data_IF_469688917583
#
_entry.id   IF_469688917583
#
_cell.length_a   1.000
_cell.length_b   1.000
_cell.length_c   1.000
_cell.angle_alpha   90.00
_cell.angle_beta   90.00
_cell.angle_gamma   90.00
#
_symmetry.space_group_name_H-M   'P 1'
#
loop_
_entity.id
_entity.type
_entity.pdbx_description
1 polymer ?
2 non-polymer ?
3 non-polymer ?
4 non-polymer ?
5 water ?
#
# COMPACT_ATOMS: atom_id res chain seq x y z
N UNK A 39 -7.87 -25.57 13.98
CA UNK A 39 -7.47 -24.17 13.97
C UNK A 39 -8.28 -23.33 12.96
N UNK A 40 -9.27 -22.65 13.46
CA UNK A 40 -9.98 -21.68 12.64
C UNK A 40 -9.38 -20.32 12.97
N UNK A 41 -8.43 -19.93 12.17
CA UNK A 41 -7.63 -18.75 12.43
C UNK A 41 -8.38 -17.52 11.90
N UNK A 42 -8.86 -16.62 12.77
CA UNK A 42 -9.60 -15.44 12.30
C UNK A 42 -8.74 -14.52 11.45
N UNK A 43 -7.44 -14.57 11.65
CA UNK A 43 -6.59 -13.60 10.96
C UNK A 43 -6.15 -14.08 9.57
N UNK A 44 -6.37 -15.36 9.25
CA UNK A 44 -6.06 -15.83 7.88
C UNK A 44 -7.26 -16.45 7.18
N UNK A 45 -8.44 -16.45 7.80
CA UNK A 45 -9.59 -17.04 7.13
C UNK A 45 -9.82 -16.34 5.78
N UNK A 46 -9.89 -17.07 4.64
CA UNK A 46 -9.76 -16.43 3.32
C UNK A 46 -10.88 -15.46 2.98
N UNK A 47 -10.51 -14.44 2.23
CA UNK A 47 -11.44 -13.50 1.61
C UNK A 47 -11.30 -13.49 0.09
N UNK A 48 -12.38 -13.10 -0.59
CA UNK A 48 -12.37 -12.84 -2.02
C UNK A 48 -11.65 -13.94 -2.80
N UNK A 49 -12.12 -15.16 -2.60
CA UNK A 49 -11.36 -16.31 -3.06
C UNK A 49 -11.30 -16.35 -4.59
N UNK A 50 -12.35 -15.91 -5.29
CA UNK A 50 -12.29 -15.90 -6.75
C UNK A 50 -11.30 -14.84 -7.27
N UNK A 51 -11.41 -13.61 -6.75
CA UNK A 51 -10.48 -12.56 -7.14
C UNK A 51 -9.06 -12.90 -6.74
N UNK A 52 -8.90 -13.66 -5.64
CA UNK A 52 -7.58 -14.03 -5.16
C UNK A 52 -6.83 -14.93 -6.14
N UNK A 53 -7.54 -15.66 -7.04
CA UNK A 53 -6.83 -16.48 -8.02
C UNK A 53 -5.91 -15.63 -8.89
N UNK A 54 -6.34 -14.42 -9.24
CA UNK A 54 -5.51 -13.47 -9.96
C UNK A 54 -4.61 -12.66 -9.04
N UNK A 55 -5.19 -12.05 -8.00
CA UNK A 55 -4.40 -11.19 -7.13
C UNK A 55 -3.21 -11.94 -6.53
N UNK A 56 -3.43 -13.18 -6.09
CA UNK A 56 -2.40 -13.89 -5.35
C UNK A 56 -1.65 -14.89 -6.24
N UNK A 57 -1.73 -14.73 -7.57
CA UNK A 57 -0.93 -15.63 -8.39
C UNK A 57 0.55 -15.52 -7.99
N UNK A 58 1.25 -16.62 -7.88
CA UNK A 58 2.57 -16.56 -7.26
C UNK A 58 3.63 -16.02 -8.20
N UNK A 59 4.64 -15.40 -7.58
CA UNK A 59 5.87 -14.95 -8.26
C UNK A 59 7.05 -15.28 -7.36
N UNK A 60 8.20 -15.64 -7.92
CA UNK A 60 9.34 -15.79 -7.07
C UNK A 60 9.70 -14.46 -6.42
N UNK A 61 10.07 -14.46 -5.16
CA UNK A 61 10.56 -13.21 -4.56
C UNK A 61 11.85 -12.76 -5.23
N UNK A 62 12.01 -11.45 -5.34
CA UNK A 62 13.11 -10.87 -6.15
C UNK A 62 13.66 -9.66 -5.43
N UNK A 63 14.98 -9.45 -5.56
CA UNK A 63 15.62 -8.21 -5.11
C UNK A 63 15.27 -7.11 -6.10
N UNK A 64 14.87 -5.95 -5.58
CA UNK A 64 14.63 -4.76 -6.39
C UNK A 64 15.94 -4.06 -6.63
N UNK A 65 16.57 -3.64 -5.54
CA UNK A 65 17.86 -2.98 -5.63
C UNK A 65 18.39 -2.98 -4.20
N UNK A 66 19.68 -3.25 -4.06
CA UNK A 66 20.19 -3.07 -2.70
C UNK A 66 19.58 -4.06 -1.76
N UNK A 67 19.26 -3.62 -0.57
CA UNK A 67 18.61 -4.54 0.36
C UNK A 67 17.09 -4.35 0.37
N UNK A 68 16.49 -4.10 -0.80
CA UNK A 68 15.04 -4.00 -0.90
C UNK A 68 14.56 -5.07 -1.87
N UNK A 69 13.46 -5.71 -1.50
CA UNK A 69 12.95 -6.88 -2.21
C UNK A 69 11.44 -6.82 -2.41
N UNK A 70 10.98 -7.65 -3.32
CA UNK A 70 9.54 -7.91 -3.48
C UNK A 70 9.22 -9.33 -3.02
N UNK A 71 8.18 -9.43 -2.19
CA UNK A 71 7.76 -10.76 -1.67
C UNK A 71 6.26 -10.96 -1.83
N UNK A 72 5.65 -10.17 -2.69
CA UNK A 72 4.23 -10.23 -2.96
C UNK A 72 3.86 -11.12 -4.13
N UNK A 73 2.84 -10.71 -4.88
CA UNK A 73 2.14 -11.60 -5.84
C UNK A 73 1.95 -10.87 -7.17
N UNK A 74 1.36 -11.57 -8.16
CA UNK A 74 1.23 -10.95 -9.46
C UNK A 74 0.35 -9.72 -9.39
N UNK A 75 -0.67 -9.74 -8.55
CA UNK A 75 -1.62 -8.63 -8.55
C UNK A 75 -1.57 -7.71 -7.32
N UNK A 76 -0.67 -7.98 -6.36
CA UNK A 76 -0.61 -7.18 -5.11
C UNK A 76 0.84 -7.12 -4.70
N UNK A 77 1.34 -5.91 -4.55
CA UNK A 77 2.74 -5.72 -4.17
C UNK A 77 2.91 -5.81 -2.66
N UNK A 78 3.95 -6.54 -2.24
CA UNK A 78 4.41 -6.52 -0.85
C UNK A 78 5.93 -6.36 -0.89
N UNK A 79 6.46 -5.36 -0.18
CA UNK A 79 7.92 -5.12 -0.20
C UNK A 79 8.56 -5.56 1.10
N UNK A 80 9.86 -5.85 1.05
CA UNK A 80 10.65 -6.26 2.24
C UNK A 80 11.94 -5.46 2.17
N UNK A 81 12.25 -4.75 3.25
CA UNK A 81 13.49 -3.96 3.33
C UNK A 81 14.34 -4.53 4.43
N UNK A 82 15.59 -4.89 4.10
CA UNK A 82 16.56 -5.32 5.09
C UNK A 82 17.37 -4.11 5.55
N UNK A 83 17.12 -3.64 6.78
CA UNK A 83 17.69 -2.35 7.19
C UNK A 83 19.05 -2.48 7.85
N UNK A 84 19.49 -3.69 8.15
CA UNK A 84 20.69 -3.93 8.92
C UNK A 84 20.43 -4.05 10.40
N UNK A 85 19.24 -3.66 10.86
CA UNK A 85 18.80 -3.76 12.25
C UNK A 85 17.36 -4.25 12.31
N UNK A 86 17.02 -5.15 11.41
CA UNK A 86 15.68 -5.68 11.34
C UNK A 86 15.10 -5.45 9.97
N UNK A 87 13.97 -6.08 9.76
CA UNK A 87 13.31 -6.06 8.43
C UNK A 87 12.06 -5.23 8.52
N UNK A 88 11.68 -4.65 7.39
CA UNK A 88 10.41 -3.91 7.29
C UNK A 88 9.61 -4.48 6.12
N UNK A 89 8.34 -4.79 6.36
CA UNK A 89 7.43 -5.18 5.27
C UNK A 89 6.55 -4.00 4.93
N UNK A 90 6.10 -3.91 3.68
CA UNK A 90 5.12 -2.94 3.22
C UNK A 90 3.95 -3.72 2.67
N UNK A 91 2.79 -3.53 3.33
CA UNK A 91 1.49 -4.15 3.06
C UNK A 91 1.49 -5.66 3.35
N UNK A 92 0.27 -6.22 3.27
CA UNK A 92 0.07 -7.60 3.72
C UNK A 92 -0.89 -8.38 2.87
N UNK A 93 -1.31 -7.87 1.72
CA UNK A 93 -2.27 -8.55 0.84
C UNK A 93 -3.51 -9.04 1.64
N UNK A 94 -4.10 -10.15 1.16
CA UNK A 94 -5.33 -10.71 1.75
C UNK A 94 -5.02 -11.54 3.00
N UNK A 95 -6.02 -11.85 3.84
CA UNK A 95 -5.70 -12.64 5.04
C UNK A 95 -4.99 -13.97 4.73
N UNK A 96 -5.46 -14.71 3.72
CA UNK A 96 -4.84 -15.99 3.43
C UNK A 96 -3.47 -15.83 2.79
N UNK A 97 -3.05 -14.59 2.46
CA UNK A 97 -1.71 -14.40 1.91
C UNK A 97 -0.64 -14.36 2.97
N UNK A 98 -1.02 -14.20 4.25
CA UNK A 98 0.05 -14.04 5.24
C UNK A 98 1.04 -15.20 5.25
N UNK A 99 0.62 -16.46 5.25
CA UNK A 99 1.61 -17.55 5.16
C UNK A 99 2.44 -17.54 3.88
N UNK A 100 1.85 -17.14 2.74
CA UNK A 100 2.57 -17.08 1.47
C UNK A 100 3.65 -16.00 1.53
N UNK A 101 3.34 -14.86 2.14
CA UNK A 101 4.34 -13.80 2.32
C UNK A 101 5.51 -14.28 3.17
N UNK A 102 5.21 -14.92 4.31
CA UNK A 102 6.28 -15.36 5.19
C UNK A 102 7.13 -16.43 4.48
N UNK A 103 6.49 -17.32 3.73
CA UNK A 103 7.24 -18.27 2.92
C UNK A 103 8.20 -17.55 1.96
N UNK A 104 7.72 -16.50 1.28
CA UNK A 104 8.57 -15.76 0.36
C UNK A 104 9.74 -15.10 1.10
N UNK A 105 9.49 -14.60 2.31
CA UNK A 105 10.56 -13.98 3.10
C UNK A 105 11.63 -15.04 3.38
N UNK A 106 11.19 -16.25 3.75
CA UNK A 106 12.14 -17.34 3.99
C UNK A 106 12.87 -17.77 2.73
N UNK A 107 12.21 -17.75 1.57
CA UNK A 107 12.89 -18.16 0.34
C UNK A 107 14.07 -17.26 0.02
N UNK A 108 13.99 -15.99 0.42
CA UNK A 108 15.08 -15.04 0.26
C UNK A 108 16.18 -15.22 1.30
N UNK A 109 16.00 -16.11 2.27
CA UNK A 109 16.98 -16.37 3.29
C UNK A 109 16.81 -15.60 4.56
N UNK A 110 15.65 -14.98 4.77
CA UNK A 110 15.43 -14.15 5.94
C UNK A 110 14.53 -14.89 6.96
N UNK A 111 14.65 -14.47 8.23
CA UNK A 111 13.82 -14.98 9.31
C UNK A 111 12.72 -13.96 9.55
N UNK A 112 11.44 -14.35 9.37
CA UNK A 112 10.34 -13.41 9.60
C UNK A 112 10.30 -12.88 11.02
N UNK A 113 10.89 -13.60 11.98
CA UNK A 113 10.93 -13.07 13.35
C UNK A 113 11.74 -11.78 13.44
N UNK A 114 12.51 -11.44 12.39
CA UNK A 114 13.25 -10.20 12.37
C UNK A 114 12.47 -9.03 11.77
N UNK A 115 11.20 -9.20 11.42
CA UNK A 115 10.42 -8.10 10.87
C UNK A 115 9.96 -7.24 12.04
N UNK A 116 10.41 -5.99 12.04
CA UNK A 116 10.15 -5.07 13.13
C UNK A 116 8.95 -4.18 12.86
N UNK A 117 8.69 -3.86 11.61
CA UNK A 117 7.60 -2.94 11.25
C UNK A 117 6.92 -3.46 10.01
N UNK A 118 5.59 -3.24 9.93
CA UNK A 118 4.82 -3.48 8.72
C UNK A 118 4.17 -2.16 8.38
N UNK A 119 4.54 -1.58 7.22
CA UNK A 119 3.96 -0.29 6.80
C UNK A 119 2.66 -0.55 6.01
N UNK A 120 1.64 0.29 6.17
CA UNK A 120 0.34 0.07 5.52
C UNK A 120 0.00 1.23 4.58
N UNK A 121 -0.25 0.93 3.28
CA UNK A 121 -0.63 2.00 2.37
C UNK A 121 -2.09 2.40 2.52
N UNK A 122 -2.95 1.45 2.91
CA UNK A 122 -4.40 1.73 2.99
C UNK A 122 -5.14 0.64 3.75
N UNK A 123 -6.25 0.99 4.39
CA UNK A 123 -6.95 0.04 5.26
C UNK A 123 -8.10 -0.65 4.51
N UNK A 124 -7.76 -1.32 3.38
CA UNK A 124 -8.70 -2.13 2.64
C UNK A 124 -8.17 -3.56 2.66
N UNK A 125 -9.09 -4.53 2.56
CA UNK A 125 -8.65 -5.91 2.85
C UNK A 125 -7.68 -6.50 1.81
N UNK A 126 -7.54 -5.91 0.60
CA UNK A 126 -6.59 -6.47 -0.35
C UNK A 126 -5.18 -5.94 -0.11
N UNK A 127 -4.98 -5.00 0.85
CA UNK A 127 -3.64 -4.57 1.23
C UNK A 127 -3.39 -4.72 2.70
N UNK A 128 -4.42 -4.64 3.52
CA UNK A 128 -4.23 -4.80 4.95
C UNK A 128 -4.72 -6.15 5.47
N UNK A 129 -5.35 -6.95 4.62
CA UNK A 129 -6.02 -8.15 5.09
C UNK A 129 -5.10 -9.10 5.84
N UNK A 130 -3.86 -9.24 5.40
CA UNK A 130 -2.93 -10.13 6.05
C UNK A 130 -2.08 -9.50 7.11
N UNK A 131 -2.23 -8.21 7.37
CA UNK A 131 -1.31 -7.52 8.28
C UNK A 131 -1.44 -8.01 9.72
N UNK A 132 -2.67 -8.17 10.22
CA UNK A 132 -2.82 -8.67 11.59
C UNK A 132 -2.12 -10.00 11.78
N UNK A 133 -2.30 -10.93 10.84
CA UNK A 133 -1.64 -12.22 10.97
C UNK A 133 -0.13 -12.04 10.97
N UNK A 134 0.37 -11.20 10.06
CA UNK A 134 1.83 -10.99 9.96
C UNK A 134 2.37 -10.37 11.24
N UNK A 135 1.63 -9.40 11.81
CA UNK A 135 2.05 -8.80 13.05
C UNK A 135 2.05 -9.83 14.17
N UNK A 136 1.01 -10.65 14.23
CA UNK A 136 0.94 -11.70 15.25
C UNK A 136 2.16 -12.60 15.17
N UNK A 137 2.49 -13.05 13.96
CA UNK A 137 3.49 -14.11 13.82
C UNK A 137 4.91 -13.56 13.99
N UNK A 138 5.12 -12.30 13.71
CA UNK A 138 6.46 -11.68 13.71
C UNK A 138 6.76 -10.82 14.93
N UNK A 139 5.74 -10.25 15.55
CA UNK A 139 5.87 -9.29 16.62
C UNK A 139 6.05 -7.87 16.13
N UNK A 140 5.92 -7.66 14.83
CA UNK A 140 6.12 -6.33 14.26
C UNK A 140 5.04 -5.34 14.75
N UNK A 141 5.43 -4.05 14.70
CA UNK A 141 4.54 -2.93 14.89
C UNK A 141 4.02 -2.48 13.53
N UNK A 142 2.70 -2.21 13.44
CA UNK A 142 2.10 -1.78 12.18
C UNK A 142 2.12 -0.28 12.14
N UNK A 143 2.48 0.27 10.98
CA UNK A 143 2.72 1.71 10.86
C UNK A 143 1.80 2.26 9.79
N UNK A 144 1.08 3.35 10.10
CA UNK A 144 0.11 3.89 9.15
C UNK A 144 -0.09 5.39 9.39
N UNK A 145 -0.84 6.01 8.52
CA UNK A 145 -1.33 7.36 8.78
C UNK A 145 -2.35 7.37 9.90
N UNK A 146 -2.67 8.59 10.33
CA UNK A 146 -3.70 8.75 11.36
C UNK A 146 -5.04 8.11 10.93
N UNK A 147 -5.56 8.50 9.74
CA UNK A 147 -6.83 7.95 9.27
C UNK A 147 -6.69 6.48 8.89
N UNK A 148 -5.55 6.14 8.31
CA UNK A 148 -5.28 4.75 7.98
C UNK A 148 -5.33 3.87 9.21
N UNK A 149 -4.67 4.30 10.29
CA UNK A 149 -4.66 3.53 11.54
C UNK A 149 -6.07 3.32 12.09
N UNK A 150 -6.93 4.31 11.93
CA UNK A 150 -8.31 4.17 12.40
C UNK A 150 -9.03 3.05 11.64
N UNK A 151 -8.78 2.99 10.33
CA UNK A 151 -9.37 1.92 9.53
C UNK A 151 -8.74 0.58 9.85
N UNK A 152 -7.44 0.56 10.17
CA UNK A 152 -6.80 -0.72 10.50
C UNK A 152 -7.34 -1.25 11.82
N UNK A 153 -7.58 -0.36 12.79
CA UNK A 153 -8.10 -0.76 14.09
C UNK A 153 -9.48 -1.33 13.97
N UNK A 154 -10.23 -0.77 13.03
CA UNK A 154 -11.61 -1.22 12.85
C UNK A 154 -11.71 -2.47 12.02
N UNK A 155 -10.82 -2.67 11.07
CA UNK A 155 -10.99 -3.73 10.06
C UNK A 155 -12.29 -3.59 9.30
N UNK A 156 -12.68 -2.35 9.00
CA UNK A 156 -13.93 -2.07 8.30
C UNK A 156 -13.82 -0.69 7.67
N UNK A 157 -14.71 -0.40 6.73
CA UNK A 157 -14.68 0.89 6.04
C UNK A 157 -15.10 2.05 6.93
N UNK A 158 -14.34 3.16 6.83
CA UNK A 158 -14.74 4.41 7.46
C UNK A 158 -15.93 5.04 6.70
N UNK A 159 -16.67 5.92 7.41
CA UNK A 159 -17.86 6.52 6.80
C UNK A 159 -17.54 7.36 5.58
N UNK A 160 -16.37 8.01 5.52
CA UNK A 160 -16.03 8.82 4.36
C UNK A 160 -15.23 8.06 3.31
N UNK A 161 -15.08 6.75 3.45
CA UNK A 161 -14.40 5.96 2.43
C UNK A 161 -15.32 5.87 1.23
N UNK A 162 -14.84 6.15 0.01
CA UNK A 162 -15.70 5.99 -1.18
C UNK A 162 -16.30 4.61 -1.30
N UNK A 163 -15.68 3.57 -0.69
CA UNK A 163 -16.18 2.21 -0.79
C UNK A 163 -16.93 1.80 0.47
N UNK A 164 -17.33 2.75 1.32
CA UNK A 164 -18.09 2.41 2.55
C UNK A 164 -19.28 1.48 2.29
N UNK A 165 -20.04 1.74 1.22
CA UNK A 165 -21.29 0.97 1.06
C UNK A 165 -21.04 -0.50 0.74
N UNK A 166 -19.82 -0.89 0.45
CA UNK A 166 -19.54 -2.31 0.21
C UNK A 166 -19.56 -3.11 1.48
N UNK A 167 -19.40 -2.44 2.61
CA UNK A 167 -19.41 -3.08 3.93
C UNK A 167 -18.34 -4.15 4.06
N UNK A 168 -18.62 -5.16 4.90
CA UNK A 168 -17.64 -6.21 5.14
C UNK A 168 -16.75 -5.92 6.35
N UNK A 169 -16.00 -6.95 6.73
CA UNK A 169 -15.03 -6.81 7.82
C UNK A 169 -13.82 -7.66 7.49
N UNK A 170 -12.67 -7.25 7.98
CA UNK A 170 -11.45 -8.00 7.76
C UNK A 170 -10.61 -7.92 9.02
N UNK A 171 -9.52 -8.70 9.13
CA UNK A 171 -8.78 -8.78 10.41
C UNK A 171 -8.35 -7.40 10.92
N UNK A 172 -8.70 -7.11 12.17
CA UNK A 172 -8.35 -5.82 12.77
C UNK A 172 -6.96 -5.86 13.37
N UNK A 173 -6.32 -4.69 13.41
CA UNK A 173 -4.96 -4.55 13.91
C UNK A 173 -5.02 -3.70 15.17
N UNK A 174 -4.23 -4.07 16.16
CA UNK A 174 -4.23 -3.26 17.36
C UNK A 174 -2.89 -2.59 17.62
N UNK A 175 -1.77 -3.15 17.14
CA UNK A 175 -0.44 -2.73 17.57
C UNK A 175 0.04 -1.74 16.51
N UNK A 176 -0.20 -0.42 16.75
CA UNK A 176 -0.19 0.59 15.68
C UNK A 176 0.63 1.81 16.06
N UNK A 177 1.42 2.28 15.12
CA UNK A 177 2.21 3.48 15.25
C UNK A 177 1.74 4.40 14.15
N UNK A 178 1.36 5.62 14.50
CA UNK A 178 0.90 6.60 13.48
C UNK A 178 2.09 7.46 13.05
N UNK A 179 2.26 7.60 11.73
CA UNK A 179 3.17 8.61 11.17
C UNK A 179 2.41 9.79 10.59
N UNK A 180 2.95 10.97 10.81
CA UNK A 180 2.46 12.19 10.19
C UNK A 180 3.05 12.33 8.80
N UNK A 181 2.35 13.07 7.97
CA UNK A 181 2.88 13.38 6.66
C UNK A 181 4.28 14.01 6.76
N UNK A 182 5.25 13.45 6.03
CA UNK A 182 6.63 13.95 6.09
C UNK A 182 7.48 13.34 7.20
N UNK A 183 6.89 12.54 8.08
CA UNK A 183 7.66 11.98 9.19
C UNK A 183 8.56 10.88 8.67
N UNK A 184 9.73 10.70 9.34
CA UNK A 184 10.72 9.69 8.91
C UNK A 184 10.84 8.63 9.98
N UNK A 185 10.83 7.37 9.54
CA UNK A 185 11.11 6.20 10.39
C UNK A 185 12.55 5.76 10.14
N UNK A 186 13.42 5.83 11.18
CA UNK A 186 14.82 5.49 11.00
C UNK A 186 15.07 4.18 11.71
N UNK A 187 15.60 3.20 10.97
CA UNK A 187 15.86 1.89 11.55
C UNK A 187 17.09 1.31 10.85
N UNK A 188 18.06 0.89 11.64
CA UNK A 188 19.28 0.37 11.05
C UNK A 188 19.89 1.50 10.23
N UNK A 189 20.30 1.18 9.01
CA UNK A 189 20.88 2.23 8.21
C UNK A 189 19.87 2.87 7.28
N UNK A 190 18.59 2.46 7.36
CA UNK A 190 17.53 2.89 6.45
C UNK A 190 16.73 4.05 7.04
N UNK A 191 16.18 4.88 6.15
CA UNK A 191 15.38 6.05 6.51
C UNK A 191 14.17 6.02 5.60
N UNK A 192 12.99 5.80 6.16
CA UNK A 192 11.79 5.66 5.34
C UNK A 192 10.87 6.85 5.60
N UNK A 193 10.48 7.57 4.56
CA UNK A 193 9.62 8.73 4.78
C UNK A 193 8.18 8.39 4.45
N UNK A 194 7.25 8.83 5.33
CA UNK A 194 5.80 8.66 5.09
C UNK A 194 5.28 9.88 4.32
N UNK A 195 4.46 9.65 3.28
CA UNK A 195 3.84 10.74 2.54
C UNK A 195 2.34 10.49 2.48
N UNK A 196 1.56 11.41 3.02
CA UNK A 196 0.11 11.26 2.87
C UNK A 196 -0.25 11.37 1.39
N UNK A 197 -0.99 10.35 0.85
CA UNK A 197 -1.37 10.43 -0.57
C UNK A 197 -2.86 10.05 -0.65
N UNK A 198 -3.72 10.90 -0.10
CA UNK A 198 -5.15 10.56 0.00
C UNK A 198 -5.85 10.63 -1.35
N UNK A 199 -7.03 10.01 -1.39
CA UNK A 199 -7.92 10.06 -2.53
C UNK A 199 -8.67 8.74 -2.64
N UNK A 200 -7.89 7.66 -2.76
CA UNK A 200 -8.55 6.34 -2.78
C UNK A 200 -9.25 6.11 -1.45
N UNK A 201 -8.56 6.45 -0.36
CA UNK A 201 -9.16 6.64 0.96
C UNK A 201 -8.51 7.85 1.57
N UNK A 202 -9.07 8.33 2.69
CA UNK A 202 -8.46 9.53 3.27
C UNK A 202 -7.09 9.30 3.92
N UNK A 203 -6.82 8.09 4.38
CA UNK A 203 -5.60 7.74 5.06
C UNK A 203 -4.59 7.02 4.19
N UNK A 204 -4.83 6.97 2.88
CA UNK A 204 -3.85 6.31 2.01
C UNK A 204 -2.48 6.97 2.14
N UNK A 205 -1.43 6.15 2.08
CA UNK A 205 -0.10 6.66 2.41
C UNK A 205 0.94 5.95 1.54
N UNK A 206 1.93 6.72 1.10
CA UNK A 206 3.02 6.29 0.23
C UNK A 206 4.31 6.36 1.04
N UNK A 207 5.24 5.44 0.77
CA UNK A 207 6.48 5.32 1.51
C UNK A 207 7.65 5.48 0.58
N UNK A 208 8.71 6.21 1.02
CA UNK A 208 9.88 6.33 0.19
C UNK A 208 11.15 6.11 0.99
N UNK A 209 12.17 5.59 0.30
CA UNK A 209 13.43 5.39 0.97
C UNK A 209 14.51 5.15 -0.08
N UNK A 210 15.77 5.27 0.35
CA UNK A 210 16.93 4.97 -0.50
C UNK A 210 17.40 3.53 -0.28
N UNK A 211 17.74 2.87 -1.40
CA UNK A 211 18.37 1.56 -1.41
C UNK A 211 19.70 1.72 -2.11
N UNK A 212 20.76 1.14 -1.54
CA UNK A 212 22.09 1.37 -2.07
C UNK A 212 22.79 0.07 -2.40
N UNK A 213 23.63 0.12 -3.43
CA UNK A 213 24.57 -0.96 -3.77
C UNK A 213 25.92 -0.30 -3.89
N UNK A 214 26.80 -0.58 -2.93
CA UNK A 214 28.08 0.10 -2.86
C UNK A 214 27.84 1.59 -2.72
N UNK A 215 28.36 2.35 -3.68
CA UNK A 215 28.21 3.79 -3.61
C UNK A 215 27.03 4.31 -4.42
N UNK A 216 26.21 3.44 -5.01
CA UNK A 216 25.11 3.93 -5.85
C UNK A 216 23.81 3.72 -5.10
N UNK A 217 23.01 4.78 -4.99
CA UNK A 217 21.75 4.69 -4.30
C UNK A 217 20.62 5.04 -5.25
N UNK A 218 19.48 4.40 -5.02
CA UNK A 218 18.27 4.69 -5.80
C UNK A 218 17.16 5.03 -4.84
N UNK A 219 16.38 6.04 -5.20
CA UNK A 219 15.21 6.44 -4.44
C UNK A 219 14.01 5.58 -4.82
N UNK A 220 13.52 4.76 -3.88
CA UNK A 220 12.40 3.87 -4.17
C UNK A 220 11.13 4.50 -3.59
N UNK A 221 10.02 4.38 -4.32
CA UNK A 221 8.74 4.83 -3.84
C UNK A 221 7.79 3.63 -3.89
N UNK A 222 7.13 3.32 -2.76
CA UNK A 222 6.07 2.32 -2.74
C UNK A 222 4.79 3.13 -2.65
N UNK A 223 4.09 3.24 -3.79
CA UNK A 223 2.95 4.17 -3.93
C UNK A 223 1.66 3.50 -3.53
N UNK A 224 0.86 4.17 -2.69
CA UNK A 224 -0.50 3.70 -2.49
C UNK A 224 -1.28 3.82 -3.77
N UNK A 225 -2.30 2.96 -3.89
CA UNK A 225 -3.29 3.17 -4.94
C UNK A 225 -3.75 4.62 -4.96
N UNK A 226 -3.86 5.16 -6.19
CA UNK A 226 -4.55 6.42 -6.45
C UNK A 226 -5.78 6.18 -7.32
N UNK A 227 -6.44 5.00 -7.23
CA UNK A 227 -7.53 4.74 -8.18
C UNK A 227 -8.82 5.32 -7.64
N UNK A 228 -9.49 6.17 -8.38
CA UNK A 228 -10.75 6.73 -7.90
C UNK A 228 -11.88 5.73 -8.13
N UNK A 229 -12.08 4.84 -7.18
CA UNK A 229 -13.17 3.88 -7.27
C UNK A 229 -14.02 3.98 -6.04
N UNK A 230 -15.26 3.56 -6.19
CA UNK A 230 -16.21 3.76 -5.11
C UNK A 230 -17.33 2.74 -5.22
N UNK A 231 -18.16 2.72 -4.20
CA UNK A 231 -19.43 2.03 -4.29
C UNK A 231 -20.37 2.80 -5.20
N UNK A 232 -21.52 2.20 -5.49
CA UNK A 232 -22.34 2.69 -6.60
C UNK A 232 -22.93 4.08 -6.36
N UNK A 233 -23.39 4.36 -5.13
CA UNK A 233 -24.09 5.60 -4.82
C UNK A 233 -23.16 6.71 -4.37
N UNK A 234 -21.86 6.42 -4.23
CA UNK A 234 -20.93 7.45 -3.82
C UNK A 234 -20.71 8.46 -4.94
N UNK A 235 -20.62 9.74 -4.59
CA UNK A 235 -20.32 10.74 -5.61
C UNK A 235 -19.08 11.52 -5.20
N UNK A 236 -18.05 11.46 -6.04
CA UNK A 236 -16.88 12.31 -5.81
C UNK A 236 -17.19 13.77 -5.98
N UNK A 237 -18.24 14.12 -6.75
CA UNK A 237 -18.63 15.51 -6.95
C UNK A 237 -19.53 16.06 -5.83
N UNK A 238 -19.87 15.26 -4.82
CA UNK A 238 -20.70 15.77 -3.74
C UNK A 238 -19.88 16.72 -2.87
N UNK A 239 -20.47 17.77 -2.32
CA UNK A 239 -19.68 18.64 -1.43
C UNK A 239 -19.04 17.88 -0.27
N UNK A 240 -19.73 16.85 0.27
CA UNK A 240 -19.15 16.10 1.37
C UNK A 240 -17.92 15.27 0.96
N UNK A 241 -17.69 15.07 -0.35
CA UNK A 241 -16.52 14.38 -0.86
C UNK A 241 -15.33 15.30 -1.10
N UNK A 242 -15.46 16.58 -0.81
CA UNK A 242 -14.38 17.50 -1.18
C UNK A 242 -13.06 17.15 -0.54
N UNK A 243 -12.99 16.65 0.71
CA UNK A 243 -11.68 16.22 1.26
C UNK A 243 -11.03 15.15 0.44
N UNK A 244 -11.82 14.24 -0.15
CA UNK A 244 -11.27 13.17 -0.99
C UNK A 244 -10.69 13.76 -2.29
N UNK A 245 -11.44 14.67 -2.94
CA UNK A 245 -10.99 15.27 -4.19
C UNK A 245 -9.81 16.20 -3.97
N UNK A 246 -9.86 17.05 -2.94
CA UNK A 246 -8.68 17.86 -2.62
C UNK A 246 -7.52 16.96 -2.25
N UNK A 247 -7.86 15.79 -1.66
CA UNK A 247 -6.83 14.80 -1.34
C UNK A 247 -6.10 14.31 -2.57
N UNK A 248 -6.87 14.00 -3.63
CA UNK A 248 -6.22 13.57 -4.87
C UNK A 248 -5.30 14.67 -5.41
N UNK A 249 -5.74 15.93 -5.34
CA UNK A 249 -4.90 17.00 -5.87
C UNK A 249 -3.59 17.07 -5.10
N UNK A 250 -3.64 16.90 -3.77
CA UNK A 250 -2.42 16.93 -2.97
C UNK A 250 -1.52 15.75 -3.30
N UNK A 251 -2.14 14.60 -3.55
CA UNK A 251 -1.38 13.41 -3.93
C UNK A 251 -0.64 13.62 -5.25
N UNK A 252 -1.30 14.24 -6.23
CA UNK A 252 -0.64 14.44 -7.52
C UNK A 252 0.56 15.35 -7.35
N UNK A 253 0.43 16.39 -6.52
CA UNK A 253 1.54 17.32 -6.27
C UNK A 253 2.68 16.60 -5.55
N UNK A 254 2.34 15.75 -4.59
CA UNK A 254 3.35 14.97 -3.86
C UNK A 254 4.06 14.05 -4.83
N UNK A 255 3.28 13.27 -5.59
CA UNK A 255 3.91 12.28 -6.48
C UNK A 255 4.74 12.93 -7.58
N UNK A 256 4.42 14.15 -7.98
CA UNK A 256 5.27 14.90 -8.90
C UNK A 256 6.55 15.43 -8.26
N UNK A 257 6.55 15.65 -6.95
CA UNK A 257 7.72 16.16 -6.22
C UNK A 257 8.71 15.07 -5.79
N UNK A 258 8.28 13.82 -5.67
CA UNK A 258 9.14 12.81 -5.11
C UNK A 258 10.30 12.50 -6.02
N UNK A 259 11.45 12.27 -5.40
CA UNK A 259 12.55 11.62 -6.10
C UNK A 259 12.14 10.15 -6.19
N UNK A 260 12.24 9.65 -7.39
CA UNK A 260 11.53 8.42 -7.70
C UNK A 260 12.29 7.74 -8.83
N UNK A 261 13.36 7.04 -8.44
CA UNK A 261 14.09 6.24 -9.39
C UNK A 261 13.41 4.91 -9.64
N UNK A 262 12.67 4.40 -8.64
CA UNK A 262 11.99 3.14 -8.77
C UNK A 262 10.59 3.36 -8.19
N UNK A 263 9.56 2.91 -8.93
CA UNK A 263 8.17 3.01 -8.47
C UNK A 263 7.61 1.61 -8.31
N UNK A 264 7.18 1.27 -7.09
CA UNK A 264 6.42 0.03 -6.83
C UNK A 264 5.01 0.46 -6.55
N UNK A 265 4.04 0.02 -7.37
CA UNK A 265 2.61 0.39 -7.15
C UNK A 265 1.91 -0.71 -6.34
N UNK A 266 1.10 -0.33 -5.34
CA UNK A 266 0.37 -1.34 -4.54
C UNK A 266 -0.35 -2.40 -5.42
N UNK A 267 -1.08 -1.98 -6.45
CA UNK A 267 -1.46 -2.90 -7.52
C UNK A 267 -0.43 -2.74 -8.64
N UNK A 268 0.44 -3.70 -8.91
CA UNK A 268 1.57 -3.41 -9.81
C UNK A 268 1.12 -3.12 -11.25
N UNK A 269 -0.03 -3.62 -11.66
CA UNK A 269 -0.49 -3.34 -13.02
C UNK A 269 -0.84 -1.86 -13.24
N UNK A 270 -1.10 -1.11 -12.17
CA UNK A 270 -1.33 0.32 -12.34
C UNK A 270 -0.10 1.04 -12.84
N UNK A 271 1.09 0.55 -12.53
CA UNK A 271 2.30 1.18 -13.02
C UNK A 271 2.79 0.52 -14.31
N UNK A 272 2.13 -0.51 -14.77
CA UNK A 272 2.59 -1.03 -16.03
C UNK A 272 3.00 -2.48 -15.99
N UNK A 273 3.72 -2.88 -17.02
CA UNK A 273 4.11 -4.29 -17.16
C UNK A 273 5.21 -4.59 -16.15
N UNK A 274 5.16 -5.76 -15.58
CA UNK A 274 6.28 -6.02 -14.68
C UNK A 274 5.96 -5.55 -13.27
N UNK A 275 6.90 -5.81 -12.38
CA UNK A 275 6.66 -5.68 -10.96
C UNK A 275 7.01 -4.32 -10.41
N UNK A 276 7.87 -3.57 -11.09
CA UNK A 276 8.09 -2.18 -10.73
C UNK A 276 8.55 -1.42 -11.96
N UNK A 277 8.42 -0.10 -11.93
CA UNK A 277 8.84 0.76 -13.03
C UNK A 277 10.04 1.55 -12.57
N UNK A 278 10.91 1.90 -13.51
CA UNK A 278 12.11 2.64 -13.14
C UNK A 278 12.39 3.78 -14.10
N UNK A 279 13.13 4.76 -13.59
CA UNK A 279 13.65 5.78 -14.49
C UNK A 279 12.89 7.08 -14.35
N UNK A 280 13.54 8.14 -14.83
CA UNK A 280 12.99 9.48 -14.72
C UNK A 280 11.55 9.54 -15.18
N UNK A 281 10.67 10.08 -14.31
CA UNK A 281 9.29 10.31 -14.70
C UNK A 281 8.28 9.28 -14.19
N UNK A 282 8.71 8.20 -13.53
CA UNK A 282 7.75 7.11 -13.23
C UNK A 282 6.62 7.58 -12.32
N UNK A 283 6.98 8.27 -11.22
CA UNK A 283 5.94 8.68 -10.31
C UNK A 283 5.04 9.71 -10.93
N UNK A 284 5.61 10.60 -11.73
CA UNK A 284 4.77 11.61 -12.40
C UNK A 284 3.77 10.95 -13.34
N UNK A 285 4.19 9.95 -14.11
CA UNK A 285 3.27 9.22 -14.99
C UNK A 285 2.18 8.52 -14.22
N UNK A 286 2.55 7.91 -13.10
CA UNK A 286 1.58 7.24 -12.26
C UNK A 286 0.50 8.22 -11.81
N UNK A 287 0.92 9.40 -11.34
CA UNK A 287 -0.05 10.42 -10.93
C UNK A 287 -0.92 10.86 -12.10
N UNK A 288 -0.31 11.06 -13.28
CA UNK A 288 -1.12 11.50 -14.43
C UNK A 288 -2.17 10.47 -14.81
N UNK A 289 -1.82 9.17 -14.73
CA UNK A 289 -2.82 8.10 -14.94
C UNK A 289 -4.04 8.27 -14.03
N UNK A 290 -3.76 8.52 -12.73
CA UNK A 290 -4.84 8.72 -11.76
C UNK A 290 -5.63 9.98 -12.11
N UNK A 291 -4.92 11.08 -12.41
CA UNK A 291 -5.61 12.32 -12.74
C UNK A 291 -6.58 12.09 -13.87
N UNK A 292 -6.14 11.34 -14.91
CA UNK A 292 -7.04 11.11 -16.05
C UNK A 292 -8.25 10.28 -15.64
N UNK A 293 -8.05 9.27 -14.78
CA UNK A 293 -9.18 8.48 -14.32
C UNK A 293 -10.15 9.34 -13.49
N UNK A 294 -9.62 10.20 -12.62
CA UNK A 294 -10.46 11.08 -11.78
C UNK A 294 -11.26 12.02 -12.68
N UNK A 295 -10.60 12.61 -13.67
CA UNK A 295 -11.32 13.53 -14.55
C UNK A 295 -12.47 12.82 -15.23
N UNK A 296 -12.22 11.59 -15.69
CA UNK A 296 -13.26 10.83 -16.36
C UNK A 296 -14.42 10.53 -15.40
N UNK A 297 -14.08 10.20 -14.15
CA UNK A 297 -15.10 9.89 -13.15
C UNK A 297 -15.94 11.13 -12.82
N UNK A 298 -15.28 12.29 -12.61
CA UNK A 298 -16.02 13.53 -12.33
C UNK A 298 -16.95 13.87 -13.47
N UNK A 299 -16.47 13.73 -14.70
CA UNK A 299 -17.35 14.04 -15.82
C UNK A 299 -18.52 13.09 -15.85
N UNK A 300 -18.27 11.80 -15.56
CA UNK A 300 -19.35 10.82 -15.56
C UNK A 300 -20.45 11.21 -14.61
N UNK A 301 -20.10 11.82 -13.48
CA UNK A 301 -21.06 12.25 -12.48
C UNK A 301 -21.76 13.55 -12.85
N UNK A 302 -21.35 14.20 -13.95
CA UNK A 302 -21.89 15.50 -14.30
C UNK A 302 -22.62 15.39 -15.64
N UNK A 303 -22.86 14.16 -16.07
CA UNK A 303 -23.58 13.84 -17.30
C UNK A 303 -25.02 13.61 -16.94
N UNK A 304 -25.92 14.13 -17.76
CA UNK A 304 -27.32 13.85 -17.56
C UNK A 304 -27.69 12.36 -17.73
#
# INVERSE_FOLDING_TARGET
MIATMTIAASLAISPAAAATGPEPEAMAAMDRAGGARASDDPLTRPMAVERAKEWLAPLPPERVFGNSYLVGFAGLSVALIDTGAGLVLIDGALPQAAPMILSNVRKLGFDPRDIKFILSTEPHYDHAGGIAALARDTGATVVASRRGAEGLRAGAHAKDDPQFDYGGAWPAVSRLRVMKDGEVLRIGRASITAHATPGHTMGSMTWSWNACEGKRCKAIVFASSLNPVSADRYRFTAPSSAPIVKGFEASYRRMGALKCDILISAHPDNAGAGRYGSGSGACRSYAERSRRLLAKRLAEERRETSK
#
